data_IF_998160602781
#
_entry.id   IF_998160602781
#
_cell.length_a   1.000
_cell.length_b   1.000
_cell.length_c   1.000
_cell.angle_alpha   90.00
_cell.angle_beta   90.00
_cell.angle_gamma   90.00
#
_symmetry.space_group_name_H-M   'P 1'
#
loop_
_entity.id
_entity.type
_entity.pdbx_description
1 polymer ?
#
# COMPACT_ATOMS: atom_id res chain seq x y z
N UNK A 1 -37.32 -24.36 -8.96
CA UNK A 1 -36.28 -24.53 -9.46
C UNK A 1 -35.51 -23.21 -9.61
N UNK A 2 -35.40 -22.53 -8.80
CA UNK A 2 -34.22 -21.25 -9.49
C UNK A 2 -33.16 -21.92 -9.71
N UNK A 3 -32.92 -21.64 -10.98
CA UNK A 3 -31.38 -21.71 -12.01
C UNK A 3 -30.66 -20.50 -11.46
N UNK A 4 -29.00 -20.73 -11.60
CA UNK A 4 -28.38 -20.16 -11.10
C UNK A 4 -28.03 -18.73 -12.44
N UNK A 5 -28.41 -18.91 -13.35
CA UNK A 5 -28.42 -17.64 -14.29
C UNK A 5 -29.80 -16.85 -13.90
N UNK A 6 -30.69 -17.54 -13.60
CA UNK A 6 -32.14 -16.40 -13.11
C UNK A 6 -31.95 -15.57 -11.88
N UNK A 7 -30.72 -16.74 -11.02
CA UNK A 7 -30.24 -15.66 -10.07
C UNK A 7 -29.22 -14.81 -9.75
N UNK A 8 -28.53 -15.03 -10.62
CA UNK A 8 -27.69 -13.76 -11.35
C UNK A 8 -28.82 -12.57 -11.75
N UNK A 9 -29.17 -12.94 -12.87
CA UNK A 9 -30.45 -11.80 -13.57
C UNK A 9 -31.22 -10.80 -12.70
N UNK A 10 -31.55 -12.02 -11.74
CA UNK A 10 -32.22 -11.25 -10.39
C UNK A 10 -31.13 -10.18 -9.74
N UNK A 11 -29.88 -10.41 -9.08
CA UNK A 11 -28.81 -9.68 -8.31
C UNK A 11 -28.44 -8.27 -9.43
N UNK A 12 -28.34 -8.97 -10.29
CA UNK A 12 -27.97 -8.03 -11.96
C UNK A 12 -29.39 -6.75 -11.33
N UNK A 13 -30.68 -7.26 -11.79
CA UNK A 13 -32.01 -6.24 -11.58
C UNK A 13 -31.59 -5.66 -10.34
N UNK A 14 -31.09 -5.81 -8.87
CA UNK A 14 -31.35 -5.34 -8.02
C UNK A 14 -29.63 -4.72 -7.54
N UNK A 15 -29.04 -4.70 -8.52
CA UNK A 15 -28.36 -3.39 -8.51
C UNK A 15 -26.96 -4.34 -8.01
N UNK A 16 -26.85 -5.51 -7.58
CA UNK A 16 -25.74 -6.11 -7.07
C UNK A 16 -24.73 -6.87 -8.03
N UNK A 17 -23.75 -6.38 -8.05
CA UNK A 17 -22.73 -6.72 -8.75
C UNK A 17 -21.68 -7.63 -7.66
N UNK A 18 -21.78 -8.80 -8.68
CA UNK A 18 -21.14 -10.43 -8.35
C UNK A 18 -19.87 -10.89 -9.25
N UNK A 19 -18.97 -11.18 -8.55
CA UNK A 19 -17.71 -11.65 -9.40
C UNK A 19 -16.84 -12.40 -8.93
N UNK A 20 -16.12 -13.37 -9.82
CA UNK A 20 -15.61 -14.56 -9.57
C UNK A 20 -14.05 -13.88 -8.83
N UNK A 21 -12.90 -14.85 -7.46
CA UNK A 21 -12.31 -14.54 -7.21
C UNK A 21 -11.58 -15.91 -6.96
N UNK A 22 -11.37 -16.59 -7.79
CA UNK A 22 -10.73 -18.24 -7.62
C UNK A 22 -12.13 -18.74 -7.15
N UNK A 23 -12.01 -19.41 -5.76
CA UNK A 23 -13.35 -20.06 -5.65
C UNK A 23 -14.04 -19.27 -4.35
N UNK A 24 -14.17 -18.15 -5.05
CA UNK A 24 -14.51 -16.93 -3.65
C UNK A 24 -15.68 -16.04 -4.68
N UNK A 25 -17.18 -15.46 -4.32
CA UNK A 25 -17.64 -14.86 -4.75
C UNK A 25 -17.72 -13.71 -4.03
N UNK A 26 -17.22 -12.44 -4.80
CA UNK A 26 -17.35 -10.67 -4.10
C UNK A 26 -18.72 -10.02 -4.78
N UNK A 27 -19.29 -9.19 -3.73
CA UNK A 27 -20.56 -8.95 -4.02
C UNK A 27 -20.33 -7.70 -4.12
N UNK A 28 -21.00 -6.39 -4.68
CA UNK A 28 -21.40 -4.91 -4.06
C UNK A 28 -22.74 -4.11 -4.87
N UNK A 29 -23.29 -3.49 -4.04
CA UNK A 29 -22.95 -2.96 -2.47
C UNK A 29 -23.48 -4.04 -1.56
N UNK A 30 -22.47 -4.07 -0.89
CA UNK A 30 -22.76 -5.42 0.98
C UNK A 30 -23.91 -4.55 1.45
N UNK A 31 -25.00 -3.67 1.00
CA UNK A 31 -26.23 -2.90 2.08
C UNK A 31 -27.35 -3.84 1.61
N UNK A 32 -27.58 -3.84 0.05
CA UNK A 32 -28.80 -4.42 -0.67
C UNK A 32 -28.74 -5.93 -0.62
N UNK A 33 -27.31 -6.66 -0.18
CA UNK A 33 -27.89 -8.26 -0.11
C UNK A 33 -28.29 -8.79 1.03
N UNK A 34 -29.38 -9.06 1.37
CA UNK A 34 -29.91 -10.03 2.36
C UNK A 34 -29.92 -10.99 2.52
N UNK A 35 -30.45 -11.49 4.19
CA UNK A 35 -29.53 -12.64 4.18
C UNK A 35 -30.60 -14.07 4.01
N UNK A 36 -31.41 -13.99 3.31
CA UNK A 36 -32.43 -15.07 2.27
C UNK A 36 -31.52 -15.13 0.79
N UNK A 37 -30.74 -13.85 0.14
CA UNK A 37 -29.99 -13.76 -0.75
C UNK A 37 -29.27 -14.57 -0.80
N UNK A 38 -28.18 -14.10 0.57
CA UNK A 38 -27.05 -14.86 0.93
C UNK A 38 -27.04 -16.27 1.16
N UNK A 39 -28.33 -17.11 1.31
CA UNK A 39 -28.60 -18.59 1.13
C UNK A 39 -28.88 -18.94 -0.05
N UNK A 40 -29.34 -18.60 -0.74
CA UNK A 40 -30.03 -18.55 -2.30
C UNK A 40 -28.54 -18.64 -2.79
N UNK A 41 -27.60 -17.26 -2.89
CA UNK A 41 -26.13 -17.96 -3.59
C UNK A 41 -25.17 -19.00 -3.15
N UNK A 42 -25.27 -19.05 -1.81
CA UNK A 42 -24.73 -20.03 -1.06
C UNK A 42 -24.80 -21.61 -1.53
N UNK A 43 -26.56 -22.16 -1.68
CA UNK A 43 -27.12 -23.18 -2.60
C UNK A 43 -26.35 -23.45 -4.38
N UNK A 44 -26.43 -22.22 -4.68
CA UNK A 44 -26.30 -22.12 -6.18
C UNK A 44 -24.56 -21.20 -6.38
N UNK A 45 -23.60 -21.57 -5.42
CA UNK A 45 -22.96 -21.07 -5.32
C UNK A 45 -21.45 -21.50 -6.89
N UNK A 46 -21.78 -22.81 -6.89
CA UNK A 46 -20.87 -23.82 -8.00
C UNK A 46 -21.17 -23.34 -9.39
N UNK A 47 -22.49 -22.90 -9.49
CA UNK A 47 -23.36 -22.95 -10.46
C UNK A 47 -23.12 -20.98 -11.06
N UNK A 48 -22.70 -20.53 -10.09
CA UNK A 48 -22.53 -18.96 -9.92
C UNK A 48 -21.02 -19.04 -10.69
N UNK A 49 -20.27 -19.45 -10.16
CA UNK A 49 -19.03 -19.75 -10.62
C UNK A 49 -18.54 -20.10 -12.28
N UNK A 50 -18.81 -21.15 -12.53
CA UNK A 50 -19.15 -21.76 -14.00
C UNK A 50 -19.95 -20.74 -14.92
N UNK A 51 -20.61 -20.34 -14.50
CA UNK A 51 -21.38 -18.66 -15.55
C UNK A 51 -20.50 -17.59 -15.32
N UNK A 52 -19.92 -17.12 -14.32
CA UNK A 52 -19.01 -16.13 -14.44
C UNK A 52 -17.70 -16.30 -15.15
N UNK A 53 -16.92 -17.41 -15.02
CA UNK A 53 -15.73 -17.92 -15.78
C UNK A 53 -15.72 -18.35 -17.52
N UNK A 54 -17.30 -18.42 -17.50
CA UNK A 54 -17.87 -18.60 -19.09
C UNK A 54 -17.53 -17.35 -19.83
N UNK A 55 -17.94 -16.19 -18.70
CA UNK A 55 -17.89 -14.74 -19.39
C UNK A 55 -16.68 -13.99 -19.07
N UNK A 56 -15.65 -14.91 -18.37
CA UNK A 56 -14.49 -13.83 -18.31
C UNK A 56 -13.54 -14.79 -19.00
N UNK A 57 -14.03 -15.23 -20.37
CA UNK A 57 -13.64 -16.02 -20.92
C UNK A 57 -13.25 -14.97 -22.95
N UNK A 58 -13.11 -13.87 -22.81
CA UNK A 58 -12.43 -13.37 -23.69
C UNK A 58 -11.22 -13.59 -24.48
N UNK A 59 -11.03 -14.41 -25.95
CA UNK A 59 -9.98 -14.27 -26.39
C UNK A 59 -8.72 -14.03 -26.78
N UNK A 60 -8.03 -14.58 -25.99
CA UNK A 60 -6.59 -14.32 -25.89
C UNK A 60 -6.05 -14.23 -27.60
N UNK A 61 -5.68 -13.35 -28.07
CA UNK A 61 -5.71 -13.57 -29.74
C UNK A 61 -5.50 -11.72 -30.67
N UNK A 62 -4.22 -11.07 -30.00
CA UNK A 62 -3.65 -10.09 -30.47
C UNK A 62 -2.77 -9.25 -29.99
N UNK A 63 -1.60 -9.87 -30.17
CA UNK A 63 -0.16 -9.19 -30.37
C UNK A 63 0.14 -7.57 -31.22
N UNK A 64 0.27 -6.53 -30.34
CA UNK A 64 1.09 -5.43 -30.23
C UNK A 64 1.65 -5.25 -29.85
N UNK A 65 3.27 -5.08 -29.86
CA UNK A 65 3.72 -3.84 -28.53
C UNK A 65 4.16 -2.62 -29.29
N UNK A 66 3.55 -1.80 -28.30
CA UNK A 66 3.76 -0.20 -28.44
C UNK A 66 3.13 0.77 -27.65
N UNK A 67 3.54 1.68 -26.88
CA UNK A 67 3.83 2.86 -26.88
C UNK A 67 2.45 3.44 -25.63
N UNK A 68 3.34 4.51 -24.52
CA UNK A 68 2.89 4.52 -23.26
C UNK A 68 1.64 5.48 -23.71
N UNK A 69 0.39 5.70 -22.21
CA UNK A 69 -0.12 6.37 -21.73
C UNK A 69 -0.23 6.65 -20.26
N UNK A 70 -0.10 6.87 -19.66
CA UNK A 70 -0.49 8.89 -19.57
C UNK A 70 -1.77 8.49 -18.27
N UNK A 71 -1.13 8.76 -16.56
CA UNK A 71 -1.77 8.92 -16.28
C UNK A 71 -1.63 10.35 -15.74
N UNK A 72 -2.68 11.37 -16.12
CA UNK A 72 -2.53 12.72 -16.53
C UNK A 72 -2.64 13.92 -15.32
N UNK A 73 -1.17 14.06 -15.44
CA UNK A 73 -0.85 15.32 -14.19
C UNK A 73 -1.57 16.11 -15.14
N UNK A 74 -2.56 16.93 -14.52
CA UNK A 74 -2.46 18.67 -15.39
C UNK A 74 -1.50 19.41 -14.84
N UNK A 75 -0.24 19.58 -15.63
CA UNK A 75 0.36 20.99 -15.48
C UNK A 75 -0.02 21.92 -15.99
N UNK A 76 -0.12 22.58 -15.16
CA UNK A 76 -0.90 24.39 -15.56
C UNK A 76 0.72 25.09 -16.11
N UNK A 77 1.02 25.03 -17.48
CA UNK A 77 2.01 25.64 -17.81
C UNK A 77 1.93 27.21 -17.43
N UNK A 78 2.14 27.73 -16.61
CA UNK A 78 1.96 29.02 -16.37
C UNK A 78 3.52 29.84 -17.03
N UNK A 79 3.37 30.25 -18.04
CA UNK A 79 4.61 30.95 -19.15
C UNK A 79 5.45 32.13 -17.74
N UNK A 80 6.14 31.95 -17.57
CA UNK A 80 7.42 32.24 -16.20
C UNK A 80 8.24 32.69 -17.08
N UNK A 81 8.32 34.19 -17.76
CA UNK A 81 9.64 34.44 -18.03
C UNK A 81 10.44 35.52 -17.40
N UNK A 82 9.51 36.56 -16.79
CA UNK A 82 9.64 37.41 -16.17
C UNK A 82 10.31 36.62 -14.73
N UNK A 83 10.06 36.33 -13.99
CA UNK A 83 10.02 35.70 -12.67
C UNK A 83 11.40 34.77 -12.44
N UNK A 84 11.94 34.02 -13.73
CA UNK A 84 13.36 33.45 -13.80
C UNK A 84 14.14 34.17 -13.68
N UNK A 85 14.26 35.19 -14.10
CA UNK A 85 15.50 36.39 -14.94
C UNK A 85 15.58 37.19 -13.67
N UNK A 86 14.74 37.40 -12.09
CA UNK A 86 14.48 37.66 -11.05
C UNK A 86 15.06 36.28 -10.19
N UNK A 87 14.77 35.69 -10.10
CA UNK A 87 14.95 34.01 -9.12
C UNK A 87 16.74 33.74 -9.77
N UNK A 88 17.44 33.88 -11.14
CA UNK A 88 18.40 33.58 -11.74
C UNK A 88 19.41 34.83 -11.31
N UNK A 89 18.95 36.13 -10.71
CA UNK A 89 20.11 37.24 -10.26
C UNK A 89 20.24 37.51 -8.71
N UNK A 90 19.01 36.55 -8.34
CA UNK A 90 19.03 36.50 -7.04
C UNK A 90 20.14 34.96 -6.12
N UNK A 91 20.28 34.06 -7.19
CA UNK A 91 20.55 32.76 -7.27
C UNK A 91 22.43 33.15 -6.98
N UNK A 92 23.08 32.18 -6.11
CA UNK A 92 24.33 32.17 -6.08
C UNK A 92 25.18 31.86 -7.23
N UNK A 93 26.57 32.31 -7.30
CA UNK A 93 27.38 32.15 -8.69
C UNK A 93 27.52 31.15 -9.77
N UNK A 94 28.09 29.89 -8.35
CA UNK A 94 27.82 28.36 -8.83
C UNK A 94 26.62 27.87 -9.65
N UNK A 95 25.68 28.50 -9.14
CA UNK A 95 24.23 27.69 -10.13
C UNK A 95 23.68 28.37 -10.90
N UNK A 96 24.09 29.85 -11.49
CA UNK A 96 24.01 30.41 -12.20
C UNK A 96 24.95 30.24 -13.47
N UNK A 97 26.05 29.93 -13.39
CA UNK A 97 27.60 29.11 -13.65
C UNK A 97 26.87 27.83 -14.35
N UNK A 98 26.19 27.17 -13.29
CA UNK A 98 25.84 25.36 -14.02
C UNK A 98 24.57 25.86 -15.00
N UNK A 99 23.43 26.64 -14.54
CA UNK A 99 22.32 27.46 -15.64
C UNK A 99 22.73 27.31 -17.08
N UNK A 100 23.30 28.33 -16.98
CA UNK A 100 24.75 28.49 -18.31
C UNK A 100 24.98 27.39 -19.16
N UNK A 101 26.19 26.87 -18.17
CA UNK A 101 26.51 25.45 -19.18
C UNK A 101 25.46 24.81 -19.61
N UNK A 102 24.48 24.35 -19.23
CA UNK A 102 23.15 23.53 -19.30
C UNK A 102 22.75 24.60 -20.47
N UNK A 103 22.22 25.63 -20.62
CA UNK A 103 21.87 25.98 -21.79
C UNK A 103 22.81 26.11 -23.00
N UNK A 104 24.20 26.41 -22.90
CA UNK A 104 24.98 26.20 -24.00
C UNK A 104 25.29 25.04 -24.25
N UNK A 105 24.84 23.92 -23.83
CA UNK A 105 24.99 21.97 -24.01
C UNK A 105 23.53 22.22 -24.70
N UNK A 106 22.29 22.72 -24.47
CA UNK A 106 21.17 22.36 -25.20
C UNK A 106 20.51 23.51 -25.73
N UNK A 107 20.94 24.21 -26.16
CA UNK A 107 20.63 25.24 -27.27
C UNK A 107 18.92 25.55 -27.59
N UNK A 108 18.05 26.32 -26.77
CA UNK A 108 16.18 25.67 -27.36
C UNK A 108 15.80 25.23 -26.22
N UNK A 109 16.29 24.64 -25.46
CA UNK A 109 15.45 23.89 -24.19
C UNK A 109 15.28 25.12 -23.18
N UNK A 110 14.09 25.24 -23.04
CA UNK A 110 13.33 25.96 -22.14
C UNK A 110 13.46 25.04 -20.68
N UNK A 111 13.76 26.24 -19.81
CA UNK A 111 13.77 25.18 -18.20
C UNK A 111 12.41 25.59 -17.46
N UNK A 112 11.88 24.61 -18.10
CA UNK A 112 10.67 24.62 -17.25
C UNK A 112 10.68 23.90 -15.95
N UNK A 113 10.62 25.00 -14.86
CA UNK A 113 10.97 24.55 -13.13
C UNK A 113 9.66 23.35 -13.25
N UNK A 114 10.07 22.04 -12.74
CA UNK A 114 9.80 21.01 -12.35
C UNK A 114 9.61 21.29 -10.91
N UNK A 115 8.50 21.85 -10.53
CA UNK A 115 7.79 21.34 -9.12
C UNK A 115 7.82 20.36 -8.71
N UNK A 116 8.65 19.26 -8.40
CA UNK A 116 8.25 18.03 -7.70
C UNK A 116 7.14 18.63 -6.51
N UNK A 117 6.11 18.47 -7.25
CA UNK A 117 4.85 18.12 -5.87
C UNK A 117 5.39 17.09 -5.04
N UNK A 118 6.11 17.11 -3.54
CA UNK A 118 6.28 16.35 -3.06
C UNK A 118 5.05 15.07 -3.15
N UNK A 119 5.73 13.80 -3.18
CA UNK A 119 4.25 12.97 -3.13
C UNK A 119 3.64 12.70 -2.39
N UNK A 120 1.91 12.75 -2.24
CA UNK A 120 1.25 12.99 -0.92
C UNK A 120 1.87 12.22 0.43
N UNK A 121 2.38 12.41 1.31
CA UNK A 121 2.97 11.58 2.59
C UNK A 121 1.25 10.62 2.56
N UNK A 122 1.78 9.50 2.30
CA UNK A 122 0.74 8.21 2.70
C UNK A 122 0.14 8.67 4.05
N UNK A 123 -1.82 8.29 3.79
CA UNK A 123 -2.23 8.17 5.07
C UNK A 123 -1.47 7.47 6.70
N UNK A 124 -1.04 7.73 7.39
CA UNK A 124 -0.59 7.53 8.65
C UNK A 124 -1.10 6.38 8.63
N UNK A 125 -0.63 5.17 8.61
CA UNK A 125 -0.98 3.64 8.81
C UNK A 125 -1.36 2.76 7.85
N UNK A 126 -1.17 3.80 6.34
CA UNK A 126 -0.92 2.62 4.93
C UNK A 126 -0.11 2.00 5.16
N UNK A 127 -0.22 0.53 4.98
CA UNK A 127 0.48 -0.11 5.32
C UNK A 127 1.58 -0.34 3.76
N UNK A 128 2.79 -0.35 3.90
CA UNK A 128 3.86 -0.69 2.63
C UNK A 128 4.84 -1.54 2.57
N UNK A 129 4.97 -2.14 1.62
CA UNK A 129 7.00 -3.11 1.63
C UNK A 129 7.48 -2.24 1.79
N UNK A 130 8.55 -2.98 3.42
CA UNK A 130 9.62 -2.16 2.99
C UNK A 130 10.97 -1.99 1.73
N UNK A 131 11.20 -1.04 1.82
CA UNK A 131 12.19 -0.77 0.79
C UNK A 131 13.42 -1.74 1.10
N UNK A 132 14.41 -1.98 -0.24
CA UNK A 132 15.70 -2.49 0.17
C UNK A 132 16.56 -1.66 1.35
N UNK A 133 16.79 -0.79 1.19
CA UNK A 133 17.29 -0.01 2.09
C UNK A 133 16.97 -0.10 3.84
N UNK A 134 15.48 -0.11 3.83
CA UNK A 134 14.89 -0.64 5.32
C UNK A 134 15.17 -1.66 5.14
N UNK A 135 14.96 -3.01 5.02
CA UNK A 135 15.17 -4.51 4.98
C UNK A 135 16.08 -4.91 5.20
N UNK A 136 17.86 -4.14 4.72
CA UNK A 136 19.21 -4.22 5.31
C UNK A 136 19.32 -3.76 6.54
N UNK A 137 19.06 -3.32 7.62
CA UNK A 137 18.99 -2.32 8.67
C UNK A 137 18.37 -3.38 9.80
N UNK A 138 17.26 -4.60 9.15
CA UNK A 138 16.35 -5.73 9.94
C UNK A 138 17.05 -6.63 10.23
N UNK A 139 16.91 -7.29 11.57
CA UNK A 139 17.27 -8.58 11.61
C UNK A 139 16.94 -9.57 10.62
N UNK A 140 17.71 -10.68 9.74
CA UNK A 140 17.44 -11.36 8.86
C UNK A 140 16.32 -11.84 9.21
N UNK A 141 15.68 -12.46 10.43
CA UNK A 141 14.54 -12.84 10.50
C UNK A 141 13.02 -12.08 10.67
N UNK A 142 13.14 -10.46 10.56
CA UNK A 142 12.22 -9.83 10.43
C UNK A 142 12.48 -9.50 9.21
N UNK A 143 13.31 -9.07 8.40
CA UNK A 143 13.59 -9.01 6.69
C UNK A 143 12.90 -9.86 6.36
N UNK A 144 12.87 -11.13 6.29
CA UNK A 144 12.11 -12.32 5.95
C UNK A 144 10.49 -11.91 5.84
N UNK A 145 10.22 -11.83 6.66
CA UNK A 145 8.74 -11.77 7.61
C UNK A 145 8.21 -10.50 6.64
N UNK A 146 8.93 -9.39 6.41
CA UNK A 146 8.55 -8.17 6.11
C UNK A 146 8.99 -8.11 4.66
N UNK A 147 9.31 -9.17 3.97
CA UNK A 147 9.11 -9.24 2.58
C UNK A 147 8.18 -9.21 1.66
N UNK A 148 7.73 -8.60 0.09
CA UNK A 148 7.08 -8.73 -0.06
C UNK A 148 6.47 -10.10 -0.75
N UNK A 149 5.02 -10.84 -1.06
CA UNK A 149 4.34 -11.92 -0.67
C UNK A 149 3.82 -12.24 -1.91
N UNK A 150 3.95 -13.10 -2.50
CA UNK A 150 2.88 -13.20 -3.93
C UNK A 150 1.15 -13.34 -3.53
N UNK A 151 -0.09 -12.66 -4.12
CA UNK A 151 -0.98 -12.72 -3.73
C UNK A 151 -1.15 -12.08 -2.50
N UNK A 152 -0.67 -11.31 -1.90
CA UNK A 152 -0.73 -10.50 -0.97
C UNK A 152 -0.62 -9.01 -0.67
N UNK A 153 -1.30 -8.13 -0.13
CA UNK A 153 -1.49 -6.72 0.16
C UNK A 153 -0.95 -6.37 1.01
N UNK A 154 0.18 -5.61 1.16
CA UNK A 154 1.09 -4.77 2.59
C UNK A 154 -0.33 -4.79 3.98
N UNK A 155 -1.48 -4.47 3.56
CA UNK A 155 -2.33 -4.29 4.27
C UNK A 155 -2.93 -5.38 5.36
N UNK A 156 -3.09 -6.47 4.16
CA UNK A 156 -3.43 -7.89 4.55
C UNK A 156 -2.57 -8.89 4.98
N UNK A 157 -1.16 -8.65 5.18
CA UNK A 157 0.04 -9.47 5.58
C UNK A 157 0.48 -8.68 6.68
N UNK A 158 0.78 -7.49 6.91
CA UNK A 158 0.71 -7.19 8.46
C UNK A 158 -0.40 -7.65 9.46
N UNK A 159 -1.71 -7.65 9.06
CA UNK A 159 -2.80 -7.86 9.85
C UNK A 159 -2.43 -9.04 10.17
N UNK A 160 -2.04 -10.58 8.86
CA UNK A 160 -1.99 -11.48 9.44
C UNK A 160 -0.40 -11.81 10.02
N UNK A 161 0.23 -10.75 10.03
CA UNK A 161 1.53 -11.01 11.01
C UNK A 161 1.24 -10.80 12.66
N UNK A 162 0.23 -9.43 12.66
CA UNK A 162 -0.41 -8.95 13.74
C UNK A 162 -1.32 -10.25 14.71
N UNK A 163 -2.14 -10.74 14.17
CA UNK A 163 -2.82 -12.00 14.44
C UNK A 163 -1.67 -12.88 14.81
N UNK A 164 -0.98 -13.29 13.93
CA UNK A 164 0.03 -14.17 14.50
C UNK A 164 1.09 -13.98 16.00
N UNK A 165 1.45 -12.91 15.98
CA UNK A 165 2.02 -12.04 16.91
C UNK A 165 0.72 -12.33 18.29
N UNK A 166 -0.17 -12.46 18.32
CA UNK A 166 -1.20 -12.12 19.27
C UNK A 166 -1.50 -14.06 19.60
N UNK A 167 -1.79 -14.80 18.69
CA UNK A 167 -1.28 -15.89 18.93
C UNK A 167 -0.46 -17.25 19.33
N UNK A 168 0.87 -16.32 18.99
CA UNK A 168 2.10 -17.23 19.69
C UNK A 168 2.40 -16.27 20.80
N UNK A 169 1.83 -14.91 21.74
CA UNK A 169 2.66 -14.58 22.55
C UNK A 169 2.83 -15.06 23.93
N UNK A 170 1.90 -16.26 23.98
CA UNK A 170 1.89 -16.93 25.45
C UNK A 170 3.21 -17.96 25.38
N UNK A 171 3.31 -18.89 24.29
CA UNK A 171 4.12 -19.55 23.67
C UNK A 171 5.85 -19.38 23.71
N UNK A 172 5.47 -17.61 22.89
CA UNK A 172 7.00 -18.09 21.89
C UNK A 172 6.86 -16.18 22.19
N UNK A 173 7.26 -15.79 23.37
CA UNK A 173 7.49 -13.98 23.05
C UNK A 173 8.31 -13.65 22.21
N UNK A 174 9.53 -13.76 22.08
CA UNK A 174 10.40 -13.62 21.37
C UNK A 174 10.26 -13.62 20.06
N UNK A 175 9.50 -14.83 19.14
CA UNK A 175 9.09 -14.94 17.83
C UNK A 175 7.38 -13.76 17.81
N UNK A 176 6.90 -13.70 19.10
CA UNK A 176 5.70 -12.77 18.90
C UNK A 176 6.18 -11.27 18.51
N UNK A 177 7.30 -10.61 19.07
CA UNK A 177 8.27 -9.86 19.23
C UNK A 177 8.80 -9.06 17.77
N UNK A 178 8.98 -10.45 16.74
CA UNK A 178 9.97 -10.10 15.81
C UNK A 178 8.75 -10.28 14.87
N UNK A 179 7.59 -10.46 14.76
CA UNK A 179 6.01 -10.45 14.02
C UNK A 179 5.69 -9.16 14.48
N UNK A 180 5.69 -8.72 15.26
CA UNK A 180 5.38 -7.38 15.50
C UNK A 180 6.65 -6.11 15.01
N UNK A 181 7.62 -6.56 15.16
CA UNK A 181 8.48 -5.75 14.56
C UNK A 181 8.48 -5.53 12.61
N UNK A 182 8.35 -7.04 12.74
CA UNK A 182 7.76 -6.83 10.76
C UNK A 182 6.70 -5.79 10.53
N UNK A 183 5.99 -6.15 11.45
CA UNK A 183 4.53 -5.10 10.77
C UNK A 183 4.73 -4.01 11.07
N UNK A 184 5.41 -2.99 12.07
CA UNK A 184 5.67 -2.10 12.03
C UNK A 184 6.92 -1.73 11.21
N UNK A 185 7.83 -2.30 11.02
CA UNK A 185 8.48 -1.94 9.91
C UNK A 185 7.65 -1.80 8.14
N UNK A 186 6.51 -2.56 8.02
CA UNK A 186 5.68 -2.09 6.56
C UNK A 186 4.72 -1.31 7.15
N UNK A 187 4.89 -0.24 8.10
CA UNK A 187 3.99 0.65 8.87
C UNK A 187 5.06 2.48 8.54
N UNK A 188 4.30 3.03 7.20
CA UNK A 188 5.80 4.03 7.40
C UNK A 188 5.24 5.32 8.68
N UNK A 189 6.11 5.62 9.36
CA UNK A 189 6.52 6.73 10.58
C UNK A 189 6.40 6.09 11.66
N UNK A 190 5.95 4.41 11.76
CA UNK A 190 6.09 4.08 12.69
C UNK A 190 7.16 3.24 13.25
N UNK A 191 8.10 3.47 12.22
CA UNK A 191 9.97 3.05 12.77
C UNK A 191 10.27 3.85 13.60
N UNK A 192 10.48 4.77 13.44
CA UNK A 192 10.88 6.11 14.57
C UNK A 192 10.21 6.24 15.78
N UNK A 193 8.57 5.97 15.60
CA UNK A 193 8.31 5.99 17.40
C UNK A 193 8.69 4.43 17.37
N UNK A 194 8.44 3.75 17.33
CA UNK A 194 8.64 2.22 17.70
C UNK A 194 10.63 2.44 18.13
N UNK A 195 11.74 2.58 17.73
CA UNK A 195 12.98 2.85 18.01
C UNK A 195 13.05 4.08 18.72
N UNK A 196 12.52 4.92 19.29
CA UNK A 196 12.66 6.26 19.83
C UNK A 196 11.76 5.36 21.60
N UNK A 197 10.67 4.80 21.31
CA UNK A 197 9.61 4.20 22.58
C UNK A 197 10.61 2.77 23.44
N UNK A 198 11.41 1.86 22.22
CA UNK A 198 12.54 1.12 22.40
C UNK A 198 13.52 1.75 23.35
N UNK A 199 14.21 2.61 23.07
CA UNK A 199 15.35 3.49 23.34
C UNK A 199 14.90 4.02 25.12
N UNK A 200 13.71 4.75 25.20
CA UNK A 200 13.22 4.88 26.30
C UNK A 200 13.00 4.04 27.07
N UNK A 201 12.40 2.87 27.27
CA UNK A 201 12.36 1.70 27.55
C UNK A 201 13.17 1.36 28.46
N UNK A 202 14.59 1.07 27.38
CA UNK A 202 15.84 0.71 27.56
C UNK A 202 16.62 1.16 28.91
N UNK A 203 16.49 2.71 28.21
CA UNK A 203 17.42 3.80 29.17
C UNK A 203 16.09 4.14 30.47
N UNK A 204 14.92 4.29 30.52
CA UNK A 204 14.32 4.85 31.65
C UNK A 204 13.54 4.03 32.87
N UNK A 205 13.27 2.79 32.00
CA UNK A 205 12.60 1.40 33.06
C UNK A 205 14.18 0.60 32.93
N UNK A 206 15.08 0.54 32.36
CA UNK A 206 16.13 -0.39 32.43
C UNK A 206 16.03 -2.05 32.37
N UNK A 207 15.07 -1.84 31.27
CA UNK A 207 14.88 -2.87 30.56
C UNK A 207 16.15 -3.58 29.40
N UNK A 208 16.50 -4.43 29.32
CA UNK A 208 16.91 -5.24 28.04
C UNK A 208 16.42 -5.01 27.13
N UNK A 209 17.38 -4.67 26.07
CA UNK A 209 17.30 -3.66 24.85
C UNK A 209 16.23 -5.60 24.06
N UNK A 210 15.96 -6.24 24.26
CA UNK A 210 14.66 -7.29 24.18
C UNK A 210 13.62 -7.01 24.57
N UNK A 211 13.65 -7.06 25.52
CA UNK A 211 12.45 -6.72 26.42
C UNK A 211 12.07 -5.20 26.13
N UNK A 212 12.75 -4.03 25.92
CA UNK A 212 12.61 -2.67 25.92
C UNK A 212 11.83 -2.80 24.65
N UNK A 213 12.02 -3.45 23.36
CA UNK A 213 11.52 -3.63 22.08
C UNK A 213 10.45 -4.22 21.40
N UNK A 214 10.07 -5.46 22.71
CA UNK A 214 9.22 -6.10 23.18
C UNK A 214 7.35 -5.42 23.52
N UNK A 215 8.21 -4.65 24.54
CA UNK A 215 6.79 -3.60 25.07
C UNK A 215 6.82 -2.61 24.07
N UNK A 216 7.97 -1.68 23.32
CA UNK A 216 7.69 -0.55 22.35
C UNK A 216 6.84 -1.38 21.00
N UNK A 217 7.25 -2.28 21.08
CA UNK A 217 6.73 -2.72 20.00
C UNK A 217 4.49 -3.04 20.04
N UNK A 218 4.69 -3.55 21.36
CA UNK A 218 2.74 -3.24 21.96
C UNK A 218 2.43 -1.78 21.69
N UNK A 219 3.33 -1.06 22.33
CA UNK A 219 2.41 0.60 22.67
C UNK A 219 2.32 1.29 21.42
N UNK A 220 3.59 1.46 20.20
CA UNK A 220 3.57 1.44 19.55
C UNK A 220 2.27 1.53 18.33
N UNK A 221 2.15 0.10 18.41
CA UNK A 221 0.45 -0.21 17.25
C UNK A 221 -0.49 -0.17 18.01
N UNK A 222 -0.24 0.91 19.73
CA UNK A 222 -1.78 1.07 19.94
C UNK A 222 -2.17 2.79 19.34
N UNK A 223 -1.12 3.51 18.79
CA UNK A 223 -1.21 4.78 17.92
C UNK A 223 -2.15 4.34 17.11
N UNK A 224 -1.72 3.30 16.82
CA UNK A 224 -2.63 2.73 15.15
C UNK A 224 -4.06 2.86 15.74
N UNK A 225 -4.86 2.41 16.96
CA UNK A 225 -5.91 2.13 17.21
C UNK A 225 -6.65 3.97 17.48
N UNK A 226 -6.02 4.32 18.05
CA UNK A 226 -6.36 6.35 18.44
C UNK A 226 -6.99 7.16 16.99
N UNK A 227 -6.59 6.66 15.83
CA UNK A 227 -7.13 7.54 14.96
C UNK A 227 -8.05 7.74 14.36
N UNK A 228 -9.09 7.23 15.19
CA UNK A 228 -10.45 7.19 14.76
C UNK A 228 -11.11 8.62 14.44
#
# INVERSE_FOLDING_TARGET
>A
MDTPAALLAELTALGIELQAHGDRLRFRPRSAMTAELVARVKVHKLGLLALLADTETPADGAATPGFGSGVGDVLTATSCTADEARMLADAPADMRAAVESIKRAFPGAELVSVHRTAPERPPVGAAAWPTADDAGTLPAGVADLARKRDGWTPATWRGRLLYLAGACAALHPGRAAELRRAAITMTPGLVEAFEERAAIMEYDAGLPRQDAEAAAAADTLTLLKGTK
#
